data_IF_999089836886
#
_entry.id   IF_999089836886
#
_cell.length_a   1.000
_cell.length_b   1.000
_cell.length_c   1.000
_cell.angle_alpha   90.00
_cell.angle_beta   90.00
_cell.angle_gamma   90.00
#
_symmetry.space_group_name_H-M   'P 1'
#
loop_
_entity.id
_entity.type
_entity.pdbx_description
1 polymer ?
#
# COMPACT_ATOMS: atom_id res chain seq x y z
N UNK A 1 0.15 -5.36 25.75
CA UNK A 1 1.53 -5.90 25.67
C UNK A 1 2.06 -5.49 24.67
N UNK A 2 2.96 -4.35 24.49
CA UNK A 2 3.68 -4.50 23.19
C UNK A 2 5.11 -3.86 23.61
N UNK A 3 5.93 -4.66 23.64
CA UNK A 3 7.04 -4.68 23.87
C UNK A 3 7.99 -5.24 22.74
N UNK A 4 8.09 -4.62 21.49
CA UNK A 4 9.55 -5.89 20.58
C UNK A 4 9.38 -4.75 19.40
N UNK A 5 9.58 -3.51 19.22
CA UNK A 5 10.11 -3.22 17.55
C UNK A 5 11.53 -3.03 17.38
N UNK A 6 12.28 -2.78 18.77
CA UNK A 6 13.66 -1.98 18.65
C UNK A 6 14.53 -4.04 18.21
N UNK A 7 13.78 -5.00 18.15
CA UNK A 7 15.05 -5.86 17.89
C UNK A 7 14.31 -6.71 16.21
N UNK A 8 13.70 -5.98 16.15
CA UNK A 8 13.03 -6.81 14.51
C UNK A 8 14.64 -5.81 13.67
N UNK A 9 14.47 -5.06 13.87
CA UNK A 9 15.26 -3.75 12.23
C UNK A 9 16.53 -4.65 12.28
N UNK A 10 17.15 -5.36 13.41
CA UNK A 10 18.39 -5.57 13.24
C UNK A 10 18.29 -7.32 11.86
N UNK A 11 17.30 -8.05 12.98
CA UNK A 11 16.75 -8.97 11.93
C UNK A 11 16.34 -8.81 10.61
N UNK A 12 15.42 -7.78 10.22
CA UNK A 12 14.87 -7.54 8.70
C UNK A 12 16.14 -7.23 7.76
N UNK A 13 17.12 -6.28 8.43
CA UNK A 13 18.22 -6.41 7.49
C UNK A 13 19.10 -7.59 6.78
N UNK A 14 18.59 -8.73 7.35
CA UNK A 14 19.29 -9.91 7.35
C UNK A 14 18.44 -10.73 6.29
N UNK A 15 16.84 -10.48 6.47
CA UNK A 15 16.24 -11.26 5.58
C UNK A 15 16.12 -10.61 4.14
N UNK A 16 16.56 -9.33 4.02
CA UNK A 16 16.35 -8.76 2.45
C UNK A 16 17.16 -9.62 1.38
N UNK A 17 18.20 -10.00 2.10
CA UNK A 17 19.53 -10.68 1.12
C UNK A 17 18.96 -12.58 0.66
N UNK A 18 17.66 -12.67 0.94
CA UNK A 18 17.46 -14.14 0.86
C UNK A 18 16.12 -13.97 -0.55
N UNK A 19 15.52 -12.87 -0.42
CA UNK A 19 14.58 -12.96 -1.54
C UNK A 19 14.66 -12.06 -2.28
N UNK A 20 14.73 -12.02 -3.39
CA UNK A 20 14.61 -11.40 -4.70
C UNK A 20 13.96 -10.31 -5.21
N UNK A 21 13.08 -9.76 -3.96
CA UNK A 21 12.13 -8.80 -3.73
C UNK A 21 13.04 -7.25 -3.41
N UNK A 22 14.27 -6.75 -4.60
CA UNK A 22 14.65 -5.63 -4.62
C UNK A 22 13.51 -4.25 -4.41
N UNK A 23 12.86 -3.81 -3.44
CA UNK A 23 11.88 -2.63 -3.49
C UNK A 23 13.22 -1.71 -2.58
N UNK A 24 13.64 -0.90 -4.17
CA UNK A 24 14.28 0.36 -4.27
C UNK A 24 13.67 1.55 -3.52
N UNK A 25 13.63 2.41 -2.51
CA UNK A 25 12.83 3.57 -2.10
C UNK A 25 13.80 4.75 -2.48
N UNK A 26 13.45 5.01 -3.87
CA UNK A 26 14.00 6.22 -4.24
C UNK A 26 13.60 7.38 -3.39
N UNK A 27 14.20 8.38 -2.69
CA UNK A 27 13.16 9.66 -2.51
C UNK A 27 14.14 10.49 -3.15
N UNK A 28 13.02 11.25 -3.96
CA UNK A 28 13.56 12.27 -4.80
C UNK A 28 13.97 13.42 -4.55
N UNK A 29 14.52 14.09 -4.11
CA UNK A 29 15.38 15.17 -3.63
C UNK A 29 15.50 16.37 -4.69
N UNK A 30 14.22 16.93 -4.99
CA UNK A 30 14.68 18.93 -5.38
C UNK A 30 13.55 19.31 -5.10
N UNK A 31 13.64 19.89 -3.35
CA UNK A 31 13.26 21.21 -2.94
C UNK A 31 13.09 22.95 -3.85
N UNK A 32 12.16 22.97 -4.38
CA UNK A 32 11.63 24.42 -3.85
C UNK A 32 10.80 24.32 -3.07
N UNK A 33 10.73 25.01 -1.91
CA UNK A 33 10.10 24.65 -0.35
C UNK A 33 9.48 25.64 -0.28
N UNK A 34 8.05 25.34 0.59
CA UNK A 34 7.40 26.28 0.86
C UNK A 34 7.05 26.11 2.04
N UNK A 35 6.63 24.76 2.59
CA UNK A 35 6.03 24.73 4.17
C UNK A 35 7.36 23.62 4.44
N UNK A 36 8.27 23.59 5.17
CA UNK A 36 8.72 22.41 6.11
C UNK A 36 8.84 22.30 7.62
N UNK A 37 8.09 21.28 7.52
CA UNK A 37 7.48 21.53 8.97
C UNK A 37 8.51 20.10 9.63
N UNK A 38 8.92 20.51 10.91
CA UNK A 38 9.04 19.82 12.12
C UNK A 38 8.47 19.36 12.95
N UNK A 39 7.92 17.78 13.53
CA UNK A 39 6.57 17.82 14.48
C UNK A 39 5.76 17.73 13.57
N UNK A 40 4.72 18.27 14.46
CA UNK A 40 3.06 18.44 13.84
C UNK A 40 3.17 19.23 13.10
N UNK A 41 2.08 18.74 12.10
CA UNK A 41 1.51 19.58 10.99
C UNK A 41 -0.03 19.51 10.79
N UNK A 42 -0.46 20.49 9.90
CA UNK A 42 -2.25 20.39 10.27
C UNK A 42 -2.40 21.49 8.94
N UNK A 43 -2.29 20.69 7.49
CA UNK A 43 -2.29 21.63 5.68
C UNK A 43 -3.21 21.19 5.25
N UNK A 44 -4.24 22.23 4.61
CA UNK A 44 -5.21 21.82 3.49
C UNK A 44 -4.73 22.59 2.37
N UNK A 45 -5.32 21.90 1.44
CA UNK A 45 -4.41 21.75 -0.38
C UNK A 45 -5.58 21.29 -1.08
N UNK A 46 -6.06 22.59 -1.83
CA UNK A 46 -7.29 22.42 -2.78
C UNK A 46 -7.19 21.63 -3.84
N UNK A 47 -7.94 20.76 -4.17
CA UNK A 47 -7.90 19.56 -5.61
C UNK A 47 -7.98 20.40 -7.09
N UNK A 48 -8.48 21.66 -6.69
CA UNK A 48 -8.27 22.32 -8.34
C UNK A 48 -7.31 21.98 -9.27
N UNK A 49 -7.39 20.96 -10.40
CA UNK A 49 -6.31 20.84 -11.31
C UNK A 49 -5.55 19.52 -10.73
N UNK A 50 -5.68 19.39 -9.93
CA UNK A 50 -4.94 17.93 -9.08
C UNK A 50 -5.41 16.68 -9.84
N UNK A 51 -4.25 16.35 -10.54
CA UNK A 51 -4.58 14.69 -11.18
C UNK A 51 -3.81 13.41 -10.38
N UNK A 52 -2.85 14.08 -9.59
CA UNK A 52 -1.85 12.93 -8.34
C UNK A 52 -1.57 13.55 -7.27
N UNK A 53 -1.86 12.53 -6.23
CA UNK A 53 -1.34 12.67 -5.10
C UNK A 53 -0.13 11.73 -4.93
N UNK A 54 0.87 12.22 -4.47
CA UNK A 54 2.59 11.43 -4.13
C UNK A 54 2.31 11.59 -2.79
N UNK A 55 2.57 10.30 -2.20
CA UNK A 55 2.93 10.24 -0.62
C UNK A 55 4.71 9.53 -0.57
N UNK A 56 5.56 10.19 -0.21
CA UNK A 56 6.77 9.75 -0.10
C UNK A 56 7.37 9.44 1.35
N UNK A 57 7.38 8.52 2.55
CA UNK A 57 6.75 8.61 3.51
C UNK A 57 8.20 7.83 4.12
N UNK A 58 9.34 8.11 4.88
CA UNK A 58 10.15 7.18 5.57
C UNK A 58 9.41 6.18 6.49
N UNK A 59 9.35 6.77 7.34
CA UNK A 59 9.11 6.24 8.93
C UNK A 59 7.83 6.55 9.46
N UNK A 60 6.41 6.30 9.12
CA UNK A 60 5.05 6.30 9.69
C UNK A 60 3.77 5.52 9.94
N UNK A 61 3.27 5.59 10.36
CA UNK A 61 2.34 5.04 10.48
C UNK A 61 1.13 5.55 9.59
N UNK A 62 0.58 5.27 8.55
CA UNK A 62 -0.44 6.09 7.28
C UNK A 62 -2.05 5.31 7.32
N UNK A 63 -2.89 6.75 7.69
CA UNK A 63 -4.34 6.27 7.57
C UNK A 63 -4.46 7.60 6.08
N UNK A 64 -5.30 7.02 5.14
CA UNK A 64 -5.86 7.67 4.09
C UNK A 64 -6.76 7.22 3.96
N UNK A 65 -8.21 8.87 3.93
CA UNK A 65 -9.89 8.14 3.90
C UNK A 65 -10.10 9.34 3.54
N UNK A 66 -11.09 8.83 2.92
CA UNK A 66 -12.48 10.12 2.54
C UNK A 66 -12.71 11.05 2.97
N UNK A 67 -12.86 12.21 2.86
CA UNK A 67 -13.66 13.30 3.56
C UNK A 67 -14.32 14.36 2.63
N UNK A 68 -15.34 14.77 3.24
CA UNK A 68 -16.10 16.16 2.23
C UNK A 68 -15.67 17.58 2.30
N UNK A 69 -15.83 17.86 0.81
CA UNK A 69 -14.98 19.21 0.67
C UNK A 69 -14.27 19.43 -0.64
N UNK A 70 -13.51 20.03 -0.55
CA UNK A 70 -12.37 20.06 -1.81
C UNK A 70 -11.35 20.36 -1.44
N UNK A 71 -10.73 19.94 -0.55
CA UNK A 71 -9.31 20.29 -0.24
C UNK A 71 -8.82 18.97 0.11
N UNK A 72 -7.43 18.11 -0.10
CA UNK A 72 -6.67 17.39 0.66
C UNK A 72 -6.17 17.70 2.34
N UNK A 73 -6.80 17.35 3.10
CA UNK A 73 -6.16 17.40 4.63
C UNK A 73 -5.18 16.56 5.11
N UNK A 74 -4.01 17.22 5.04
CA UNK A 74 -2.78 16.42 5.83
C UNK A 74 -2.59 16.95 7.09
N UNK A 75 -2.41 15.73 7.71
CA UNK A 75 -2.17 15.90 9.50
C UNK A 75 -1.40 14.86 9.96
N UNK A 76 -0.19 15.57 10.58
CA UNK A 76 0.82 14.34 11.37
C UNK A 76 1.10 14.94 12.55
N UNK A 77 0.90 13.44 13.80
CA UNK A 77 1.33 13.60 14.37
C UNK A 77 2.86 13.25 14.87
N UNK A 78 3.73 13.85 15.57
CA UNK A 78 5.24 13.42 15.69
C UNK A 78 5.27 13.33 17.73
N UNK A 79 5.86 12.24 18.12
CA UNK A 79 6.15 12.27 19.37
C UNK A 79 8.16 11.39 19.26
N UNK A 80 8.57 12.51 20.05
CA UNK A 80 10.10 11.63 20.21
C UNK A 80 11.22 12.20 19.48
N UNK A 81 12.01 11.96 18.71
CA UNK A 81 13.29 12.83 17.96
C UNK A 81 13.66 12.00 17.32
N UNK A 82 12.78 11.52 16.59
CA UNK A 82 13.50 10.59 14.91
C UNK A 82 12.39 10.50 14.00
N UNK A 83 11.78 11.46 13.39
CA UNK A 83 11.17 11.76 12.35
C UNK A 83 12.19 12.91 11.62
N UNK A 84 11.49 12.29 10.10
CA UNK A 84 12.13 13.25 8.84
C UNK A 84 11.42 14.52 9.24
N UNK A 85 12.05 15.41 7.81
CA UNK A 85 11.14 16.79 8.11
C UNK A 85 9.85 16.44 6.84
N UNK A 86 8.70 16.76 6.83
CA UNK A 86 7.78 16.68 5.84
C UNK A 86 7.83 17.96 5.20
N UNK A 87 8.07 17.58 3.88
CA UNK A 87 7.48 18.50 2.67
C UNK A 87 6.11 18.33 2.28
N UNK A 88 5.33 19.75 1.85
CA UNK A 88 4.10 19.13 1.37
C UNK A 88 4.01 20.81 0.22
N UNK A 89 4.10 20.45 -0.84
CA UNK A 89 4.19 21.04 -2.20
C UNK A 89 2.87 20.86 -3.06
N UNK A 90 1.85 21.28 -3.97
CA UNK A 90 1.31 21.15 -4.82
C UNK A 90 1.72 22.12 -6.01
N UNK A 91 2.52 21.05 -6.73
CA UNK A 91 3.51 21.52 -8.36
C UNK A 91 2.54 21.16 -9.61
N UNK A 92 2.24 21.77 -10.13
CA UNK A 92 1.54 21.64 -11.43
C UNK A 92 0.21 20.81 -11.18
N UNK A 93 -0.09 19.64 -11.58
CA UNK A 93 -1.24 18.52 -11.15
C UNK A 93 -0.71 17.70 -10.03
N UNK A 94 0.00 17.99 -9.30
CA UNK A 94 0.37 16.96 -8.41
C UNK A 94 0.35 17.59 -6.68
N UNK A 95 0.36 16.90 -6.01
CA UNK A 95 0.24 16.84 -4.60
C UNK A 95 1.27 16.40 -4.10
N UNK A 96 2.50 16.56 -3.45
CA UNK A 96 3.87 16.17 -3.14
C UNK A 96 3.81 16.31 -1.39
N UNK A 97 3.63 14.94 -0.75
CA UNK A 97 4.37 15.35 0.42
C UNK A 97 4.97 14.18 1.02
N UNK A 98 6.42 14.57 0.78
CA UNK A 98 7.52 13.78 1.20
C UNK A 98 8.21 14.13 2.95
N UNK A 99 8.52 12.91 3.04
CA UNK A 99 9.19 13.14 4.16
C UNK A 99 11.08 12.69 4.00
N UNK A 100 11.84 13.52 4.34
CA UNK A 100 13.01 13.46 4.15
C UNK A 100 13.37 12.17 5.14
N UNK A 101 14.46 11.62 4.79
CA UNK A 101 15.59 10.39 5.39
C UNK A 101 15.64 10.81 6.70
N UNK A 102 15.01 9.55 7.65
CA UNK A 102 14.94 9.60 8.78
C UNK A 102 16.79 9.04 9.94
N UNK A 103 17.08 9.93 9.85
CA UNK A 103 18.19 9.55 10.06
C UNK A 103 18.31 8.66 11.84
N UNK A 104 18.34 7.25 11.45
CA UNK A 104 18.68 6.44 13.00
C UNK A 104 19.45 6.92 13.97
N UNK A 105 19.27 7.84 14.83
CA UNK A 105 20.34 7.49 16.25
C UNK A 105 20.15 6.62 16.76
N UNK A 106 20.92 5.28 17.26
CA UNK A 106 21.06 4.44 18.07
C UNK A 106 20.58 4.91 19.66
N UNK A 107 20.58 5.89 20.05
CA UNK A 107 20.19 5.89 21.31
C UNK A 107 18.78 6.93 21.38
N UNK A 108 17.81 6.66 20.63
CA UNK A 108 16.63 7.40 19.96
C UNK A 108 15.44 6.63 21.13
N UNK A 109 15.21 7.36 21.82
CA UNK A 109 13.86 6.89 22.14
C UNK A 109 13.05 6.68 21.46
N UNK A 110 11.70 6.07 21.96
CA UNK A 110 10.98 5.56 20.81
C UNK A 110 9.82 6.64 20.38
N UNK A 111 10.34 6.80 19.06
CA UNK A 111 9.14 7.98 18.49
C UNK A 111 8.15 7.34 17.44
N UNK A 112 6.96 7.99 17.54
CA UNK A 112 6.00 7.91 17.32
C UNK A 112 5.57 8.85 15.66
N UNK A 113 5.26 8.43 14.97
CA UNK A 113 4.98 9.88 13.59
C UNK A 113 3.56 8.52 12.54
N UNK A 114 2.28 9.51 13.19
CA UNK A 114 1.12 9.34 12.51
C UNK A 114 1.06 10.08 11.38
N UNK A 115 0.56 9.80 10.16
CA UNK A 115 -0.11 10.95 9.10
C UNK A 115 -1.07 10.27 8.46
N UNK A 116 -2.24 11.89 8.39
CA UNK A 116 -3.67 11.17 8.30
C UNK A 116 -3.41 11.91 6.80
N UNK A 117 -4.38 11.03 6.06
CA UNK A 117 -4.15 12.19 4.74
C UNK A 117 -6.24 11.92 3.93
N UNK A 118 -6.91 12.75 4.80
CA UNK A 118 -7.64 13.31 4.19
C UNK A 118 -8.34 13.18 2.79
N UNK A 119 -8.77 12.57 1.43
CA UNK A 119 -8.95 12.95 0.29
C UNK A 119 -10.70 13.28 -0.22
N UNK A 120 -10.55 14.52 -0.64
CA UNK A 120 -12.07 14.73 -1.02
C UNK A 120 -12.32 13.21 -1.86
N UNK A 121 -13.70 13.29 -1.53
CA UNK A 121 -14.72 12.31 -1.97
C UNK A 121 -14.81 12.38 -3.48
N UNK A 122 -14.65 13.50 -4.65
CA UNK A 122 -15.00 14.56 -5.78
C UNK A 122 -13.39 13.61 -6.61
N UNK A 123 -12.18 13.48 -5.76
CA UNK A 123 -10.89 13.38 -6.15
C UNK A 123 -11.31 11.60 -6.64
N UNK A 124 -10.77 11.52 -7.92
CA UNK A 124 -10.53 10.11 -9.26
C UNK A 124 -9.20 10.47 -9.72
N UNK A 125 -7.91 11.09 -9.46
CA UNK A 125 -6.81 11.27 -9.87
C UNK A 125 -6.19 10.07 -9.77
N UNK A 126 -5.09 9.85 -9.57
CA UNK A 126 -4.06 8.98 -9.25
C UNK A 126 -3.06 9.13 -7.77
N UNK A 127 -2.94 7.84 -7.23
CA UNK A 127 -2.33 8.11 -6.23
C UNK A 127 -1.12 6.92 -5.91
N UNK A 128 0.37 7.62 -5.66
CA UNK A 128 1.25 7.02 -5.33
C UNK A 128 1.42 7.00 -3.75
N UNK A 129 1.59 5.96 -3.32
CA UNK A 129 1.95 5.79 -2.09
C UNK A 129 3.42 4.79 -1.49
N UNK A 130 4.48 5.50 -1.05
CA UNK A 130 6.19 4.77 -0.96
C UNK A 130 5.94 5.43 0.82
N UNK A 131 5.90 3.98 1.58
CA UNK A 131 5.80 4.19 3.30
C UNK A 131 7.05 3.14 3.23
N UNK A 132 8.13 3.65 3.86
CA UNK A 132 9.25 2.14 4.41
C UNK A 132 9.09 1.55 5.44
N UNK A 133 8.83 2.28 6.23
CA UNK A 133 8.59 1.45 7.41
C UNK A 133 7.33 2.00 8.47
N UNK A 134 6.30 1.03 8.58
CA UNK A 134 5.14 1.12 9.37
C UNK A 134 3.64 1.03 8.39
N UNK A 135 2.93 0.78 9.61
CA UNK A 135 1.53 0.20 8.97
C UNK A 135 0.85 1.14 8.27
N UNK A 136 0.10 0.77 6.77
CA UNK A 136 -0.75 2.21 5.74
C UNK A 136 -2.06 1.47 5.92
N UNK A 137 -3.04 1.80 5.82
CA UNK A 137 -4.54 1.84 5.60
C UNK A 137 -5.42 3.02 4.86
N UNK A 138 -5.90 2.37 4.09
CA UNK A 138 -7.01 3.15 3.00
C UNK A 138 -8.01 3.03 3.00
N UNK A 139 -8.90 3.53 2.93
CA UNK A 139 -10.72 3.59 3.40
C UNK A 139 -10.93 4.48 2.70
N UNK A 140 -12.40 3.82 1.79
CA UNK A 140 -13.26 4.16 0.61
C UNK A 140 -12.71 4.98 -0.11
N UNK A 141 -11.79 4.94 -0.56
CA UNK A 141 -11.40 5.51 -1.54
C UNK A 141 -11.99 5.11 -3.39
N UNK A 142 -11.99 5.87 -4.37
CA UNK A 142 -12.17 5.81 -5.31
C UNK A 142 -11.30 6.70 -6.47
N UNK A 143 -10.12 5.63 -7.07
CA UNK A 143 -9.03 6.42 -7.60
C UNK A 143 -9.02 5.76 -8.81
N UNK A 144 -8.42 6.35 -9.70
CA UNK A 144 -7.76 6.23 -11.18
C UNK A 144 -6.69 5.30 -10.84
N UNK A 145 -5.42 5.39 -11.00
CA UNK A 145 -4.23 4.75 -10.65
C UNK A 145 -3.61 4.50 -9.58
N UNK A 146 -3.66 3.41 -8.95
CA UNK A 146 -2.94 3.38 -7.26
C UNK A 146 -1.73 2.78 -7.51
N UNK A 147 -0.57 2.88 -7.58
CA UNK A 147 1.26 2.91 -6.94
C UNK A 147 1.22 2.55 -5.98
N UNK A 148 1.37 1.77 -4.95
CA UNK A 148 1.98 1.15 -3.76
C UNK A 148 3.00 0.78 -3.80
N UNK A 149 4.16 1.15 -2.79
CA UNK A 149 5.09 0.19 -2.31
C UNK A 149 5.38 0.42 -0.77
N UNK A 150 5.20 -0.43 -0.10
CA UNK A 150 5.71 -0.61 1.15
C UNK A 150 6.61 -1.45 1.65
N UNK A 151 7.29 -1.33 2.73
CA UNK A 151 8.60 -1.84 2.61
C UNK A 151 8.53 -2.70 4.05
N UNK A 152 8.48 -2.25 5.54
CA UNK A 152 8.48 -3.24 6.20
C UNK A 152 6.95 -2.57 7.37
N UNK A 153 5.42 -3.62 7.25
CA UNK A 153 4.39 -2.81 8.12
C UNK A 153 3.21 -3.64 7.50
N UNK A 154 2.30 -3.67 8.05
CA UNK A 154 0.94 -4.54 7.37
C UNK A 154 0.49 -3.43 6.69
N UNK A 155 -0.51 -3.82 5.29
CA UNK A 155 -0.82 -2.95 4.54
C UNK A 155 -2.40 -3.34 4.48
N UNK A 156 -3.37 -2.36 4.85
CA UNK A 156 -5.04 -2.60 4.84
C UNK A 156 -5.84 -1.79 3.44
N UNK A 157 -6.63 -2.27 2.74
CA UNK A 157 -7.57 -1.61 1.91
C UNK A 157 -8.63 -1.62 2.53
N UNK A 158 -9.28 -0.88 2.80
CA UNK A 158 -11.15 -1.15 3.33
C UNK A 158 -11.68 -0.42 2.03
N UNK A 159 -12.63 -0.94 1.27
CA UNK A 159 -13.67 -1.04 0.13
C UNK A 159 -13.25 0.74 -0.98
N UNK A 160 -11.94 0.13 -1.43
CA UNK A 160 -11.60 0.64 -2.56
C UNK A 160 -12.03 0.37 -4.02
N UNK A 161 -12.49 1.54 -4.57
CA UNK A 161 -12.62 1.71 -5.83
C UNK A 161 -11.67 1.94 -7.04
N UNK A 162 -10.63 1.30 -7.97
CA UNK A 162 -9.48 1.62 -8.41
C UNK A 162 -9.63 1.16 -10.04
N UNK A 163 -9.02 1.78 -11.12
CA UNK A 163 -9.05 1.11 -12.13
C UNK A 163 -7.85 0.27 -12.68
N UNK A 164 -7.02 1.02 -11.83
CA UNK A 164 -5.17 0.36 -11.66
C UNK A 164 -4.98 -0.26 -10.38
N UNK A 165 -4.26 -1.17 -9.72
CA UNK A 165 -3.83 -1.34 -8.49
C UNK A 165 -2.58 -2.01 -8.82
N UNK A 166 -1.36 -1.31 -8.39
CA UNK A 166 -0.06 -2.03 -8.33
C UNK A 166 0.44 -1.67 -6.72
N UNK A 167 0.53 -2.90 -6.37
CA UNK A 167 1.13 -3.26 -4.56
C UNK A 167 2.26 -3.81 -4.52
N UNK A 168 3.37 -3.49 -4.42
CA UNK A 168 4.63 -4.08 -3.87
C UNK A 168 5.06 -3.52 -2.68
N UNK A 169 4.97 -5.04 -2.14
CA UNK A 169 5.41 -4.92 -0.33
C UNK A 169 6.27 -5.82 0.23
N UNK A 170 7.13 -5.30 0.98
CA UNK A 170 8.14 -5.83 1.25
C UNK A 170 8.22 -7.03 2.51
N UNK A 171 7.90 -6.92 3.52
CA UNK A 171 7.35 -7.57 5.10
C UNK A 171 6.67 -7.11 5.91
N UNK A 172 5.15 -7.91 5.94
CA UNK A 172 3.92 -7.68 6.28
C UNK A 172 2.99 -8.24 5.61
N UNK A 173 2.01 -8.85 6.51
CA UNK A 173 0.51 -8.99 5.97
C UNK A 173 -0.82 -7.67 4.83
N UNK A 174 -1.13 -7.98 4.01
CA UNK A 174 -1.71 -7.41 3.34
C UNK A 174 -3.42 -8.17 3.12
N UNK A 175 -4.15 -6.80 3.95
CA UNK A 175 -5.74 -7.07 3.54
C UNK A 175 -6.26 -6.51 2.99
N UNK A 176 -6.86 -6.63 1.26
CA UNK A 176 -7.76 -5.86 0.17
C UNK A 176 -8.87 -6.19 0.26
N UNK A 177 -9.91 -5.23 0.84
CA UNK A 177 -11.36 -5.64 0.58
C UNK A 177 -11.44 -4.54 -0.88
N UNK A 178 -12.03 -4.72 -1.92
CA UNK A 178 -12.57 -3.99 -3.06
C UNK A 178 -14.15 -4.18 -3.66
N UNK A 179 -14.27 -3.05 -3.77
CA UNK A 179 -15.92 -3.35 -4.33
C UNK A 179 -15.37 -3.13 -6.13
N UNK A 180 -14.27 -2.36 -6.34
CA UNK A 180 -14.17 -2.64 -7.97
C UNK A 180 -13.09 -2.17 -8.16
N UNK A 181 -12.23 -3.13 -9.26
CA UNK A 181 -10.92 -2.95 -9.20
C UNK A 181 -10.88 -3.13 -10.53
N UNK A 182 -10.12 -2.62 -11.69
CA UNK A 182 -9.74 -3.04 -12.96
C UNK A 182 -8.67 -3.88 -12.91
N UNK A 183 -7.92 -3.81 -13.35
CA UNK A 183 -6.06 -4.62 -13.50
C UNK A 183 -5.54 -4.30 -12.21
N UNK A 184 -4.94 -5.55 -12.25
CA UNK A 184 -4.28 -5.34 -10.62
C UNK A 184 -3.09 -6.49 -10.69
N UNK A 185 -1.56 -6.08 -9.89
CA UNK A 185 -0.27 -6.73 -9.78
C UNK A 185 -0.17 -6.42 -8.36
N UNK A 186 -0.21 -7.36 -8.26
CA UNK A 186 0.63 -7.79 -6.39
C UNK A 186 1.72 -8.04 -6.06
N UNK A 187 2.90 -7.29 -5.77
CA UNK A 187 3.77 -8.54 -5.33
C UNK A 187 4.50 -8.48 -3.83
N UNK A 188 4.00 -9.72 -3.14
CA UNK A 188 4.49 -9.92 -1.91
C UNK A 188 5.43 -10.16 -1.64
N UNK A 189 6.19 -9.35 -0.45
CA UNK A 189 7.80 -10.30 -0.34
C UNK A 189 7.46 -11.39 1.02
N UNK A 190 7.37 -11.19 2.16
CA UNK A 190 7.31 -11.72 3.12
C UNK A 190 6.26 -11.64 4.22
N UNK A 191 4.52 -12.24 4.37
CA UNK A 191 3.99 -12.11 4.40
C UNK A 191 2.48 -12.71 4.19
N UNK A 192 1.36 -12.54 4.45
CA UNK A 192 0.01 -13.27 4.19
C UNK A 192 -0.79 -12.23 3.28
N UNK A 193 -1.25 -12.27 2.00
CA UNK A 193 -2.32 -11.47 1.37
C UNK A 193 -3.49 -12.43 1.62
N UNK A 194 -4.31 -11.44 1.96
CA UNK A 194 -6.07 -11.38 1.80
C UNK A 194 -6.68 -10.70 0.87
N UNK A 195 -7.44 -11.42 0.05
CA UNK A 195 -7.80 -10.04 -1.26
C UNK A 195 -9.16 -10.44 -1.76
N UNK A 196 -10.05 -9.51 -1.37
CA UNK A 196 -11.42 -9.89 -1.14
C UNK A 196 -11.91 -8.98 -2.54
N UNK A 197 -12.80 -9.37 -3.37
CA UNK A 197 -13.20 -8.73 -4.49
C UNK A 197 -14.69 -8.76 -4.36
N UNK A 198 -15.53 -7.97 -4.54
CA UNK A 198 -17.06 -8.08 -4.61
C UNK A 198 -17.11 -8.03 -6.00
N UNK A 199 -16.28 -7.98 -7.13
CA UNK A 199 -16.62 -8.04 -8.33
C UNK A 199 -15.46 -8.47 -9.29
N UNK A 200 -15.49 -8.94 -10.20
CA UNK A 200 -14.29 -9.35 -11.33
C UNK A 200 -13.95 -8.86 -12.31
N UNK A 201 -13.34 -7.45 -12.54
CA UNK A 201 -13.47 -6.55 -13.69
C UNK A 201 -12.18 -6.38 -14.16
N UNK A 202 -11.08 -6.62 -14.59
CA UNK A 202 -9.77 -7.46 -14.65
C UNK A 202 -9.01 -8.04 -14.45
N UNK A 203 -7.93 -8.37 -14.96
CA UNK A 203 -6.58 -9.17 -14.68
C UNK A 203 -6.04 -9.22 -13.24
N UNK A 204 -5.80 -10.15 -12.48
CA UNK A 204 -4.70 -10.50 -11.40
C UNK A 204 -3.52 -11.08 -12.10
N UNK A 205 -2.63 -10.31 -11.38
CA UNK A 205 -1.10 -10.60 -11.28
C UNK A 205 -0.46 -11.11 -9.90
N UNK A 206 -0.49 -11.69 -9.80
CA UNK A 206 -0.09 -11.81 -8.11
C UNK A 206 1.34 -12.94 -7.92
N UNK A 207 2.71 -11.99 -7.10
CA UNK A 207 3.66 -13.02 -6.74
C UNK A 207 3.88 -13.08 -5.70
N UNK A 208 3.59 -13.75 -4.61
CA UNK A 208 4.18 -13.87 -3.52
C UNK A 208 5.89 -14.69 -3.30
N UNK A 209 6.41 -13.92 -1.66
CA UNK A 209 7.43 -14.44 -1.97
C UNK A 209 7.41 -15.85 -0.71
N UNK A 210 7.12 -15.72 0.31
CA UNK A 210 7.24 -16.41 1.22
C UNK A 210 5.38 -15.94 2.44
N UNK A 211 4.63 -16.88 2.35
CA UNK A 211 3.37 -16.59 2.94
C UNK A 211 2.10 -16.83 2.22
N UNK A 212 0.93 -17.47 2.72
CA UNK A 212 -0.08 -17.37 2.00
C UNK A 212 -1.17 -16.90 1.18
N UNK A 213 -1.65 -17.04 -0.01
CA UNK A 213 -2.79 -16.12 -0.26
C UNK A 213 -3.97 -17.18 -0.20
N UNK A 214 -4.82 -15.71 0.21
CA UNK A 214 -6.38 -15.90 0.02
C UNK A 214 -7.06 -15.30 -0.30
N UNK A 215 -8.09 -15.77 -1.80
CA UNK A 215 -8.47 -14.58 -2.83
C UNK A 215 -10.12 -15.44 -2.58
N UNK A 216 -10.84 -14.39 -2.42
CA UNK A 216 -12.16 -14.15 -2.21
C UNK A 216 -13.12 -13.42 -3.75
N UNK A 217 -13.30 -14.84 -4.24
CA UNK A 217 -14.90 -13.51 -5.62
C UNK A 217 -16.04 -14.26 -5.54
N UNK A 218 -16.57 -13.22 -6.44
CA UNK A 218 -17.86 -14.15 -6.63
C UNK A 218 -17.83 -15.46 -7.46
N UNK A 219 -18.87 -16.21 -7.44
CA UNK A 219 -19.18 -17.20 -7.86
C UNK A 219 -19.45 -16.96 -9.20
N UNK A 220 -19.53 -17.56 -10.37
CA UNK A 220 -20.08 -17.24 -11.78
C UNK A 220 -19.21 -16.02 -12.20
N UNK A 221 -17.98 -15.99 -11.83
CA UNK A 221 -16.75 -14.88 -11.73
C UNK A 221 -16.42 -15.11 -13.63
N UNK A 222 -16.14 -14.04 -14.66
CA UNK A 222 -15.63 -14.38 -15.72
C UNK A 222 -14.27 -14.58 -15.89
N UNK A 223 -13.55 -15.50 -14.89
CA UNK A 223 -12.16 -15.49 -14.85
C UNK A 223 -11.60 -17.21 -15.15
N UNK A 224 -10.39 -16.94 -15.73
CA UNK A 224 -9.82 -18.23 -15.66
C UNK A 224 -8.55 -18.26 -14.58
N UNK A 225 -7.97 -19.25 -14.32
CA UNK A 225 -6.36 -19.06 -13.50
C UNK A 225 -5.33 -19.82 -13.94
N UNK A 226 -4.14 -19.10 -13.88
CA UNK A 226 -2.75 -19.76 -13.96
C UNK A 226 -2.04 -19.43 -12.99
N UNK A 227 -1.89 -20.79 -12.01
CA UNK A 227 -1.34 -21.20 -10.76
C UNK A 227 0.22 -22.16 -11.30
N UNK A 228 0.84 -21.37 -9.84
CA UNK A 228 2.15 -22.09 -9.48
C UNK A 228 2.76 -21.82 -8.27
N UNK A 229 2.85 -22.53 -7.38
CA UNK A 229 3.73 -22.70 -6.20
C UNK A 229 5.40 -23.47 -6.19
N UNK A 230 6.02 -22.64 -5.43
CA UNK A 230 7.18 -23.59 -5.16
C UNK A 230 7.19 -24.51 -4.02
N UNK A 231 6.96 -24.10 -3.21
CA UNK A 231 5.99 -25.16 -1.60
C UNK A 231 5.10 -24.37 -0.94
N UNK A 232 4.15 -25.50 -1.59
CA UNK A 232 2.36 -25.82 -1.04
C UNK A 232 2.05 -25.53 -1.86
N UNK A 233 0.77 -25.89 -2.03
CA UNK A 233 -0.74 -25.87 -2.78
C UNK A 233 -1.12 -24.69 -3.48
N UNK A 234 -2.29 -25.21 -4.63
CA UNK A 234 -3.13 -24.50 -4.84
C UNK A 234 -4.44 -24.93 -5.12
N UNK A 235 -5.19 -24.37 -4.15
CA UNK A 235 -6.88 -24.65 -4.26
C UNK A 235 -7.28 -23.81 -5.01
N UNK A 236 -8.80 -24.32 -5.92
CA UNK A 236 -9.56 -23.48 -6.75
C UNK A 236 -10.93 -24.04 -6.33
N UNK A 237 -11.19 -23.32 -5.24
CA UNK A 237 -12.78 -23.62 -4.75
C UNK A 237 -13.72 -22.45 -5.60
N UNK A 238 -13.80 -22.00 -6.52
CA UNK A 238 -14.78 -21.16 -6.92
C UNK A 238 -15.41 -21.91 -8.39
N UNK A 239 -16.70 -21.31 -8.65
CA UNK A 239 -17.11 -21.75 -9.60
C UNK A 239 -17.36 -20.62 -10.70
N UNK A 240 -16.87 -20.89 -11.86
CA UNK A 240 -16.45 -19.81 -13.21
C UNK A 240 -17.68 -19.49 -13.63
N UNK A 241 -17.73 -18.45 -14.72
CA UNK A 241 -19.02 -18.76 -15.67
C UNK A 241 -18.61 -19.16 -16.75
N UNK A 242 -17.34 -19.79 -17.15
CA UNK A 242 -16.82 -20.48 -18.05
C UNK A 242 -16.62 -19.34 -19.35
N UNK A 243 -16.68 -18.50 -18.78
CA UNK A 243 -16.26 -17.32 -20.19
C UNK A 243 -14.69 -16.87 -19.67
N UNK A 244 -13.55 -16.97 -20.11
CA UNK A 244 -12.61 -16.57 -19.58
C UNK A 244 -12.26 -15.14 -19.94
N UNK A 245 -12.94 -14.04 -19.74
CA UNK A 245 -12.54 -12.69 -19.98
C UNK A 245 -11.28 -12.33 -19.30
N UNK A 246 -10.65 -12.45 -18.19
CA UNK A 246 -9.96 -12.60 -17.39
C UNK A 246 -9.22 -13.68 -17.13
N UNK A 247 -8.08 -13.31 -16.33
CA UNK A 247 -6.95 -13.94 -16.24
C UNK A 247 -5.98 -13.89 -14.54
N UNK A 248 -6.51 -14.73 -13.71
CA UNK A 248 -5.47 -14.50 -12.41
C UNK A 248 -4.36 -15.51 -12.76
N UNK A 249 -3.15 -14.38 -12.62
CA UNK A 249 -1.86 -15.04 -12.85
C UNK A 249 -1.65 -15.64 -11.66
N UNK A 250 -1.70 -16.34 -10.59
CA UNK A 250 -0.79 -16.46 -9.25
C UNK A 250 -0.34 -17.39 -9.14
N UNK A 251 1.56 -16.81 -8.80
CA UNK A 251 2.71 -17.24 -8.73
C UNK A 251 2.92 -17.07 -6.91
N UNK A 252 3.07 -17.87 -6.19
CA UNK A 252 4.36 -18.04 -5.07
C UNK A 252 5.12 -18.84 -4.49
N UNK A 253 6.24 -18.39 -3.82
CA UNK A 253 7.65 -19.42 -3.91
C UNK A 253 7.24 -20.32 -2.72
N UNK A 254 6.88 -19.74 -1.42
CA UNK A 254 6.51 -20.98 -0.34
C UNK A 254 5.26 -20.94 0.26
N UNK A 255 4.21 -21.17 0.42
CA UNK A 255 2.90 -20.80 1.03
C UNK A 255 1.80 -21.67 -0.02
N UNK A 256 0.63 -21.26 1.01
CA UNK A 256 -0.79 -22.03 -0.23
C UNK A 256 -1.30 -21.03 -0.68
N UNK A 257 -2.11 -21.41 -1.76
CA UNK A 257 -2.79 -20.16 -2.17
C UNK A 257 -4.35 -20.91 -2.42
N UNK A 258 -5.27 -20.06 -2.22
CA UNK A 258 -6.65 -20.61 -1.51
C UNK A 258 -7.35 -19.37 -2.38
N UNK A 259 -7.83 -20.03 -3.38
CA UNK A 259 -9.42 -19.27 -4.36
C UNK A 259 -10.54 -19.86 -4.35
N UNK A 260 -11.33 -18.95 -3.07
CA UNK A 260 -12.69 -19.36 -2.91
C UNK A 260 -13.47 -18.39 -3.58
N UNK A 261 -15.04 -19.23 -3.68
CA UNK A 261 -16.41 -18.43 -4.34
C UNK A 261 -16.98 -18.00 -3.02
N UNK A 262 -17.72 -16.77 -3.04
CA UNK A 262 -18.29 -16.17 -2.24
C UNK A 262 -20.18 -15.79 -2.90
#
# INVERSE_FOLDING_TARGET
MKKRICGVLSIVLMGFLLTGCNVEFGFNRKSNVSNNAEGNVNESIGIDGVDKINLQIAVADIDIYTVEGNDVIIERTCRGNNFGKLSIEKNGGTINVIEDEVKCDLGAKYSKNELKVGVPADYHGDMVLKNAVGDCEMKELKLSDVDIKTGVGDFDIENGEYNVLTLKQGTGDAEINLSYCGDMNIKGGVGDLKLNLESVNGNLIFKGGVGDADIYIPNNSPVSFKTSSGLGKCDIEVQTSGENTYVFDLNTGVGDIDVVGK
#
